data_IF_109168651028
#
_entry.id   IF_109168651028
#
_cell.length_a   1.000
_cell.length_b   1.000
_cell.length_c   1.000
_cell.angle_alpha   90.00
_cell.angle_beta   90.00
_cell.angle_gamma   90.00
#
_symmetry.space_group_name_H-M   'P 1'
#
loop_
_entity.id
_entity.type
_entity.pdbx_description
1 polymer ?
#
# COMPACT_ATOMS: atom_id res chain seq x y z
N UNK A 1 9.83 -1.45 12.50
CA UNK A 1 9.49 -1.39 11.36
C UNK A 1 9.73 0.34 10.95
N UNK A 2 10.62 0.23 10.12
CA UNK A 2 10.55 2.15 10.38
C UNK A 2 9.66 2.77 9.78
N UNK A 3 9.08 3.53 10.05
CA UNK A 3 7.76 4.48 9.59
C UNK A 3 8.07 5.79 9.56
N UNK A 4 7.85 6.56 8.24
CA UNK A 4 7.50 7.76 8.54
C UNK A 4 6.66 8.55 8.55
N UNK A 5 6.36 9.83 9.22
CA UNK A 5 4.96 10.50 9.41
C UNK A 5 5.10 11.13 8.51
N UNK A 6 4.06 11.86 7.43
CA UNK A 6 3.90 13.22 6.92
C UNK A 6 2.55 13.59 6.97
N UNK A 7 2.04 14.77 7.75
CA UNK A 7 1.02 15.04 7.90
C UNK A 7 0.58 14.07 8.81
N UNK A 8 -1.27 13.52 7.97
CA UNK A 8 -1.81 12.45 8.75
C UNK A 8 -1.39 10.83 7.96
N UNK A 9 -0.51 10.88 6.68
CA UNK A 9 -0.33 9.65 6.88
C UNK A 9 1.13 9.37 7.03
N UNK A 10 1.00 7.53 6.80
CA UNK A 10 2.32 6.80 7.06
C UNK A 10 2.55 5.88 6.06
N UNK A 11 4.00 6.35 5.71
CA UNK A 11 4.83 5.30 4.61
C UNK A 11 6.03 4.89 5.71
N UNK A 12 5.29 3.76 4.57
CA UNK A 12 6.45 2.44 5.55
C UNK A 12 7.79 1.94 4.43
N UNK A 13 8.68 2.01 5.59
CA UNK A 13 10.52 2.02 4.56
C UNK A 13 11.01 0.76 3.77
N UNK A 14 10.01 -0.24 4.22
CA UNK A 14 10.05 -1.86 3.80
C UNK A 14 9.34 -2.07 2.40
N UNK A 15 8.88 -1.31 1.53
CA UNK A 15 8.80 -1.27 0.27
C UNK A 15 8.76 -0.13 -1.06
N UNK A 16 8.62 -0.47 -1.48
CA UNK A 16 8.70 0.48 -3.26
C UNK A 16 7.24 1.00 -3.17
N UNK A 17 7.41 2.42 -3.65
CA UNK A 17 5.59 2.80 -4.00
C UNK A 17 5.73 3.15 -5.63
N UNK A 18 4.47 3.06 -6.14
CA UNK A 18 3.86 3.69 -7.23
C UNK A 18 3.74 4.99 -7.61
N UNK A 19 3.49 5.16 -8.31
CA UNK A 19 2.48 6.64 -8.59
C UNK A 19 1.27 6.95 -9.16
N UNK A 20 0.68 5.50 -8.88
CA UNK A 20 -0.47 5.09 -8.60
C UNK A 20 -1.12 4.71 -7.33
N UNK A 21 -0.17 5.66 -6.34
CA UNK A 21 -0.52 5.23 -5.00
C UNK A 21 -0.67 3.65 -4.45
N UNK A 22 0.15 2.82 -5.21
CA UNK A 22 0.37 1.43 -4.93
C UNK A 22 1.53 1.66 -4.37
N UNK A 23 1.72 0.09 -3.66
CA UNK A 23 3.16 -0.63 -2.57
C UNK A 23 3.52 -1.92 -3.29
N UNK A 24 4.96 -1.89 -3.22
CA UNK A 24 5.40 -3.41 -3.09
C UNK A 24 6.02 -3.87 -2.49
N UNK A 25 6.20 -4.96 -1.63
CA UNK A 25 6.93 -5.90 -0.64
C UNK A 25 7.63 -7.18 -1.14
N UNK A 26 8.63 -7.09 -1.54
CA UNK A 26 9.29 -8.39 -2.00
C UNK A 26 9.68 -9.26 -0.52
N UNK A 27 9.68 -10.51 -0.55
CA UNK A 27 9.09 -11.85 0.25
C UNK A 27 9.69 -13.30 -0.49
N UNK A 28 11.02 -13.14 -0.28
CA UNK A 28 11.94 -14.31 -0.76
C UNK A 28 11.10 -14.08 -2.54
N UNK A 29 10.55 -15.08 -3.12
CA UNK A 29 10.05 -15.94 -4.68
C UNK A 29 8.09 -15.24 -4.52
N UNK A 30 7.98 -14.10 -3.62
CA UNK A 30 6.62 -13.66 -3.73
C UNK A 30 6.80 -12.25 -3.29
N UNK A 31 5.92 -11.42 -4.02
CA UNK A 31 5.59 -9.93 -4.03
C UNK A 31 4.10 -9.80 -3.07
N UNK A 32 4.10 -9.49 -1.83
CA UNK A 32 2.64 -8.70 -1.71
C UNK A 32 2.51 -7.31 -2.10
N UNK A 33 1.63 -7.22 -2.52
CA UNK A 33 1.16 -5.56 -3.36
C UNK A 33 0.08 -4.96 -2.58
N UNK A 34 -0.14 -4.12 -2.46
CA UNK A 34 -1.09 -3.07 -1.71
C UNK A 34 -1.53 -1.72 -2.07
N UNK A 35 -2.26 -0.81 -1.63
CA UNK A 35 -2.53 0.50 -1.67
C UNK A 35 -1.50 1.12 -0.39
N UNK A 36 -1.68 2.36 -0.65
CA UNK A 36 -0.88 3.43 0.18
C UNK A 36 -1.83 3.57 1.48
N UNK A 37 -1.39 4.07 2.57
CA UNK A 37 -1.97 4.65 3.61
C UNK A 37 -2.89 5.80 3.22
N UNK A 38 -2.44 6.54 2.28
CA UNK A 38 -2.76 7.76 1.51
C UNK A 38 -4.27 7.03 0.32
N UNK A 39 -3.92 6.44 -0.31
CA UNK A 39 -5.02 5.90 -1.31
C UNK A 39 -6.47 5.15 -0.13
N UNK A 40 -5.95 4.52 0.66
CA UNK A 40 -6.92 3.81 1.70
C UNK A 40 -7.50 4.98 2.54
N UNK A 41 -7.24 6.21 3.23
CA UNK A 41 -7.98 7.13 3.46
C UNK A 41 -8.58 7.95 2.43
N UNK A 42 -8.12 8.03 1.21
CA UNK A 42 -8.57 9.10 -0.10
C UNK A 42 -10.09 7.86 -0.18
N UNK A 43 -9.85 6.73 -0.33
CA UNK A 43 -11.20 5.53 -0.22
C UNK A 43 -11.81 5.71 0.68
N UNK A 44 -11.97 6.24 1.96
CA UNK A 44 -12.84 5.85 3.01
C UNK A 44 -12.94 4.97 3.37
N UNK A 45 -14.20 4.16 3.32
CA UNK A 45 -14.44 3.21 3.87
C UNK A 45 -14.32 1.99 2.52
N UNK A 46 -13.70 1.09 2.79
CA UNK A 46 -13.79 0.10 1.83
C UNK A 46 -15.05 -0.93 2.25
N UNK A 47 -15.61 -1.12 1.12
CA UNK A 47 -16.94 -1.85 0.88
C UNK A 47 -16.84 -2.98 0.51
N UNK A 48 -15.36 -3.21 -1.19
CA UNK A 48 -15.56 -3.90 -1.47
C UNK A 48 -14.45 -3.95 -1.75
N UNK A 49 -13.64 -5.08 -2.83
CA UNK A 49 -12.53 -5.45 -3.04
C UNK A 49 -12.78 -6.50 -4.43
N UNK A 50 -12.41 -6.18 -6.11
CA UNK A 50 -12.46 -7.07 -7.39
C UNK A 50 -10.64 -6.88 -7.10
N UNK A 51 -10.25 -8.51 -6.92
CA UNK A 51 -9.26 -9.22 -7.04
C UNK A 51 -9.05 -9.79 -8.73
N UNK A 52 -8.38 -9.82 -9.16
CA UNK A 52 -7.79 -10.73 -10.39
C UNK A 52 -8.05 -12.25 -10.31
N UNK A 53 -8.46 -12.69 -11.25
CA UNK A 53 -8.93 -14.00 -11.59
C UNK A 53 -7.18 -15.15 -11.18
N UNK A 54 -6.90 -16.03 -10.56
CA UNK A 54 -5.89 -16.90 -10.61
C UNK A 54 -5.26 -17.26 -12.04
#
# INVERSE_FOLDING_TARGET
MDEIRVGDYVILKDRLYTESDEWVKREDNVVVIGITDYAQKKLRDIVGVELPEP
#
